data_IF_631668472140
#
_entry.id   IF_631668472140
#
_cell.length_a   1.000
_cell.length_b   1.000
_cell.length_c   1.000
_cell.angle_alpha   90.00
_cell.angle_beta   90.00
_cell.angle_gamma   90.00
#
_symmetry.space_group_name_H-M   'P 1'
#
loop_
_entity.id
_entity.type
_entity.pdbx_description
1 polymer ?
#
# COMPACT_ATOMS: atom_id res chain seq x y z
N UNK A 1 16.36 -206.87 155.93
CA UNK A 1 14.87 -206.97 155.24
C UNK A 1 14.78 -206.11 153.89
N UNK A 2 14.55 -206.29 152.97
CA UNK A 2 14.11 -205.47 152.08
C UNK A 2 14.54 -203.91 151.83
N UNK A 3 14.44 -203.28 150.70
CA UNK A 3 14.47 -203.95 149.10
C UNK A 3 14.94 -202.22 148.46
N UNK A 4 15.56 -202.39 147.22
CA UNK A 4 15.62 -201.51 146.34
C UNK A 4 15.14 -199.80 146.31
N UNK A 5 16.24 -198.59 145.85
CA UNK A 5 16.21 -198.62 144.58
C UNK A 5 17.54 -197.61 144.34
N UNK A 6 18.09 -197.50 142.83
CA UNK A 6 19.08 -196.50 142.55
C UNK A 6 18.30 -195.28 142.59
N UNK A 7 18.65 -193.97 142.53
CA UNK A 7 19.01 -193.01 142.13
C UNK A 7 19.74 -192.51 140.53
N UNK A 8 18.80 -192.17 139.70
CA UNK A 8 19.10 -191.98 138.38
C UNK A 8 19.72 -190.22 138.06
N UNK A 9 20.19 -190.16 137.30
CA UNK A 9 21.18 -189.06 136.47
C UNK A 9 19.97 -188.16 136.19
N UNK A 10 18.94 -188.26 136.04
CA UNK A 10 17.88 -187.94 135.75
C UNK A 10 17.87 -186.87 137.12
N UNK A 11 17.57 -187.33 138.17
CA UNK A 11 16.98 -186.77 139.73
C UNK A 11 18.29 -185.61 140.04
N UNK A 12 19.64 -186.05 139.47
CA UNK A 12 20.80 -184.61 139.77
C UNK A 12 20.79 -184.09 138.57
N UNK A 13 19.74 -183.59 137.63
CA UNK A 13 19.87 -182.63 136.74
C UNK A 13 18.38 -181.75 137.27
N UNK A 14 17.40 -182.52 137.57
CA UNK A 14 16.23 -181.72 138.74
C UNK A 14 16.44 -181.03 139.61
N UNK A 15 17.58 -181.83 140.19
CA UNK A 15 18.48 -180.95 141.54
C UNK A 15 19.29 -179.44 140.90
N UNK A 16 19.94 -180.06 139.62
CA UNK A 16 20.17 -178.76 139.46
C UNK A 16 19.71 -177.73 138.59
N UNK A 17 18.69 -177.98 138.21
CA UNK A 17 17.83 -177.31 137.54
C UNK A 17 16.96 -176.12 139.14
N UNK A 18 16.76 -176.90 139.67
CA UNK A 18 15.88 -176.74 141.31
C UNK A 18 17.05 -175.42 141.88
N UNK A 19 18.26 -176.21 141.85
CA UNK A 19 19.57 -174.77 142.58
C UNK A 19 19.61 -173.71 141.92
N UNK A 20 19.44 -173.85 140.10
CA UNK A 20 19.78 -172.96 139.31
C UNK A 20 18.32 -171.85 139.35
N UNK A 21 17.06 -172.21 139.88
CA UNK A 21 15.83 -171.58 139.68
C UNK A 21 16.09 -171.11 141.32
N UNK A 22 16.57 -171.84 142.07
CA UNK A 22 16.72 -171.03 143.99
C UNK A 22 17.75 -169.98 143.31
N UNK A 23 19.03 -169.68 142.72
CA UNK A 23 20.04 -169.08 142.89
C UNK A 23 19.61 -167.45 142.06
N UNK A 24 18.66 -167.68 140.76
CA UNK A 24 18.04 -166.68 139.90
C UNK A 24 17.11 -166.20 141.38
N UNK A 25 15.94 -167.07 141.64
CA UNK A 25 15.61 -166.44 142.57
C UNK A 25 15.74 -165.86 143.85
N UNK A 26 17.01 -166.29 144.22
CA UNK A 26 18.29 -165.84 145.46
C UNK A 26 18.39 -163.90 144.78
N UNK A 27 19.10 -164.08 143.83
CA UNK A 27 19.36 -162.42 142.81
C UNK A 27 18.62 -161.51 142.49
N UNK A 28 17.11 -162.30 141.92
CA UNK A 28 15.60 -161.26 142.40
C UNK A 28 15.63 -161.29 143.47
N UNK A 29 15.43 -162.09 144.29
CA UNK A 29 15.33 -161.73 146.04
C UNK A 29 16.25 -160.22 146.10
N UNK A 30 17.04 -160.62 146.16
CA UNK A 30 18.26 -159.41 146.38
C UNK A 30 18.12 -157.97 145.81
N UNK A 31 17.33 -158.08 144.05
CA UNK A 31 16.88 -156.54 143.62
C UNK A 31 15.53 -156.41 144.42
N UNK A 32 14.48 -157.92 144.30
CA UNK A 32 13.41 -157.29 144.96
C UNK A 32 12.79 -156.59 146.15
N UNK A 33 13.67 -157.36 147.42
CA UNK A 33 13.41 -157.11 148.49
C UNK A 33 14.79 -155.85 148.83
N UNK A 34 15.24 -155.63 148.44
CA UNK A 34 16.14 -154.33 148.35
C UNK A 34 15.10 -152.96 148.48
N UNK A 35 14.87 -152.06 148.72
CA UNK A 35 14.21 -151.60 147.97
C UNK A 35 14.44 -150.39 147.71
N UNK A 36 16.17 -150.23 147.88
CA UNK A 36 16.83 -149.14 147.19
C UNK A 36 16.83 -149.11 145.90
N UNK A 37 17.12 -150.28 145.57
CA UNK A 37 17.39 -150.62 144.02
C UNK A 37 16.26 -150.96 143.25
N UNK A 38 14.68 -151.37 144.26
CA UNK A 38 13.57 -151.37 143.61
C UNK A 38 12.75 -149.97 143.03
N UNK A 39 13.68 -148.82 144.36
CA UNK A 39 13.01 -147.10 143.83
C UNK A 39 13.52 -147.01 142.92
N UNK A 40 14.73 -147.02 143.08
CA UNK A 40 15.61 -146.26 142.20
C UNK A 40 17.65 -147.34 141.62
N UNK A 41 16.82 -147.80 141.09
CA UNK A 41 17.96 -148.68 140.61
C UNK A 41 17.78 -148.18 138.96
N UNK A 42 19.05 -147.63 139.21
CA UNK A 42 19.93 -147.14 137.41
C UNK A 42 21.40 -147.68 137.37
N UNK A 43 21.79 -148.01 135.91
CA UNK A 43 23.02 -147.75 135.85
C UNK A 43 23.57 -146.94 135.21
N UNK A 44 24.72 -146.11 136.42
CA UNK A 44 25.22 -144.96 136.38
C UNK A 44 26.33 -145.12 135.15
N UNK A 45 26.96 -146.20 134.81
CA UNK A 45 27.66 -146.74 134.21
C UNK A 45 26.85 -146.11 132.39
N UNK A 46 25.82 -147.36 131.95
CA UNK A 46 25.13 -147.27 130.99
C UNK A 46 25.10 -145.46 130.42
N UNK A 47 24.24 -144.92 131.57
CA UNK A 47 24.15 -143.66 131.59
C UNK A 47 25.18 -142.95 131.08
N UNK A 48 25.96 -142.64 131.63
CA UNK A 48 27.76 -142.34 130.96
C UNK A 48 27.88 -142.48 129.96
N UNK A 49 27.95 -143.32 129.67
CA UNK A 49 28.25 -144.01 127.80
C UNK A 49 27.09 -142.83 126.86
N UNK A 50 25.84 -143.41 127.36
CA UNK A 50 24.99 -142.47 126.27
C UNK A 50 25.21 -141.07 126.34
N UNK A 51 25.48 -140.74 127.26
CA UNK A 51 25.73 -139.24 127.36
C UNK A 51 27.12 -138.74 126.54
N UNK A 52 27.95 -139.88 126.98
CA UNK A 52 29.00 -139.25 126.04
C UNK A 52 28.62 -139.27 124.19
N UNK A 53 28.12 -140.79 123.88
CA UNK A 53 27.46 -140.97 122.68
C UNK A 53 26.80 -139.54 122.47
N UNK A 54 25.81 -139.00 122.57
CA UNK A 54 25.08 -138.04 122.53
C UNK A 54 26.14 -136.62 122.28
N UNK A 55 26.82 -136.12 123.37
CA UNK A 55 27.54 -135.20 122.96
C UNK A 55 28.28 -135.20 121.66
N UNK A 56 28.57 -136.18 120.87
CA UNK A 56 29.83 -136.75 120.18
C UNK A 56 28.92 -136.37 119.00
N UNK A 57 27.39 -137.03 118.68
CA UNK A 57 26.15 -136.63 117.81
C UNK A 57 25.55 -134.80 117.85
N UNK A 58 26.00 -134.97 119.15
CA UNK A 58 25.54 -132.97 118.92
C UNK A 58 27.11 -132.52 118.88
N UNK A 59 28.03 -132.38 118.65
CA UNK A 59 29.41 -132.00 118.03
C UNK A 59 29.52 -132.40 116.50
N UNK A 60 28.78 -133.09 116.00
CA UNK A 60 29.04 -133.91 114.99
C UNK A 60 27.34 -132.89 114.08
N UNK A 61 26.85 -132.57 114.55
CA UNK A 61 25.26 -132.01 114.32
C UNK A 61 26.43 -130.82 113.89
N UNK A 62 26.62 -130.43 115.28
CA UNK A 62 27.45 -128.32 115.18
C UNK A 62 28.12 -128.40 114.08
N UNK A 63 28.75 -129.24 113.88
CA UNK A 63 29.94 -129.11 112.66
C UNK A 63 29.26 -129.24 111.32
N UNK A 64 28.19 -129.88 111.07
CA UNK A 64 26.90 -129.72 109.82
C UNK A 64 26.16 -128.68 109.25
N UNK A 65 25.84 -127.85 110.81
CA UNK A 65 25.33 -127.00 110.65
C UNK A 65 26.23 -125.69 110.25
N UNK A 66 27.20 -125.89 111.02
CA UNK A 66 27.78 -124.75 110.74
C UNK A 66 28.59 -124.61 109.26
N UNK A 67 28.79 -125.79 108.40
CA UNK A 67 28.87 -125.84 107.32
C UNK A 67 27.61 -125.11 106.58
N UNK A 68 26.43 -126.04 106.45
CA UNK A 68 25.16 -125.38 106.44
C UNK A 68 25.21 -123.68 106.14
N UNK A 69 25.71 -122.97 107.70
CA UNK A 69 26.13 -121.39 107.74
C UNK A 69 26.59 -121.08 106.76
N UNK A 70 28.25 -121.21 106.44
CA UNK A 70 29.06 -120.70 106.10
C UNK A 70 28.37 -120.88 104.01
N UNK A 71 27.67 -122.06 103.93
CA UNK A 71 27.39 -122.05 102.39
C UNK A 71 26.52 -121.15 102.31
N UNK A 72 25.44 -120.87 103.34
CA UNK A 72 24.26 -119.84 103.33
C UNK A 72 25.13 -118.16 102.91
N UNK A 73 25.70 -118.22 103.70
CA UNK A 73 26.59 -116.93 103.57
C UNK A 73 27.25 -116.98 102.10
N UNK A 74 27.97 -117.78 101.48
CA UNK A 74 28.21 -117.59 100.13
C UNK A 74 27.58 -117.52 99.41
N UNK A 75 26.31 -117.95 99.42
CA UNK A 75 25.18 -118.21 98.61
C UNK A 75 24.46 -116.58 98.45
N UNK A 76 24.34 -116.06 99.81
CA UNK A 76 24.03 -114.84 99.73
C UNK A 76 25.17 -113.51 99.09
N UNK A 77 26.17 -113.19 99.44
CA UNK A 77 27.15 -112.65 98.78
C UNK A 77 27.20 -113.60 97.47
N UNK A 78 27.00 -114.31 96.66
CA UNK A 78 26.59 -114.59 95.40
C UNK A 78 25.94 -113.46 94.82
N UNK A 79 24.27 -113.69 94.92
CA UNK A 79 23.07 -113.20 95.19
C UNK A 79 23.10 -111.18 95.19
N UNK A 80 23.91 -111.10 96.36
CA UNK A 80 24.36 -109.62 96.04
C UNK A 80 25.38 -109.29 94.90
N UNK A 81 25.99 -110.07 94.61
CA UNK A 81 26.85 -109.93 93.38
C UNK A 81 25.76 -109.89 92.20
N UNK A 82 25.19 -111.19 91.95
CA UNK A 82 24.35 -111.46 90.98
C UNK A 82 23.27 -109.84 90.81
N UNK A 83 23.18 -110.07 91.63
CA UNK A 83 21.86 -108.26 91.99
C UNK A 83 22.35 -107.23 91.54
N UNK A 84 24.06 -107.03 91.83
CA UNK A 84 24.16 -105.72 91.02
C UNK A 84 24.62 -105.43 89.86
N UNK A 85 25.30 -106.66 89.37
CA UNK A 85 25.54 -106.74 88.13
C UNK A 85 24.29 -106.51 86.95
N UNK A 86 23.38 -107.12 87.58
CA UNK A 86 22.21 -106.97 87.22
C UNK A 86 21.86 -105.72 86.82
N UNK A 87 21.76 -104.81 88.08
CA UNK A 87 21.25 -103.35 88.16
C UNK A 87 21.75 -102.31 86.89
N UNK A 88 23.50 -103.04 87.05
CA UNK A 88 24.48 -102.16 86.59
C UNK A 88 24.32 -102.56 84.70
N UNK A 89 23.79 -103.50 84.21
CA UNK A 89 23.78 -104.17 82.98
C UNK A 89 22.00 -103.31 82.37
N UNK A 90 21.34 -102.74 83.53
CA UNK A 90 19.85 -102.09 83.32
C UNK A 90 21.04 -101.21 83.23
N UNK A 91 21.13 -99.94 83.55
CA UNK A 91 21.57 -99.10 83.53
C UNK A 91 22.40 -98.88 82.10
N UNK A 92 23.42 -99.62 81.83
CA UNK A 92 23.89 -99.61 80.74
C UNK A 92 23.15 -99.47 79.40
N UNK A 93 22.09 -100.57 79.88
CA UNK A 93 20.94 -100.76 78.50
C UNK A 93 19.89 -99.37 78.54
N UNK A 94 19.81 -98.72 79.37
CA UNK A 94 18.92 -97.45 79.70
C UNK A 94 19.61 -96.29 79.27
N UNK A 95 21.29 -96.27 79.17
CA UNK A 95 22.40 -95.08 78.39
C UNK A 95 22.19 -95.49 77.05
N UNK A 96 22.07 -96.80 77.15
CA UNK A 96 22.52 -97.15 75.10
C UNK A 96 21.09 -96.43 74.84
N UNK A 97 20.00 -97.21 75.31
CA UNK A 97 18.88 -96.44 74.47
C UNK A 97 18.52 -95.05 74.27
N UNK A 98 18.83 -94.26 75.47
CA UNK A 98 18.82 -93.12 75.56
C UNK A 98 20.15 -92.22 74.21
N UNK A 99 21.19 -92.74 74.33
CA UNK A 99 22.42 -92.69 73.39
C UNK A 99 21.45 -92.69 71.94
N UNK A 100 20.86 -93.58 71.66
CA UNK A 100 20.20 -94.23 70.59
C UNK A 100 19.26 -93.01 70.38
N UNK A 101 18.58 -92.78 71.28
CA UNK A 101 17.08 -91.45 70.91
C UNK A 101 17.64 -90.51 70.49
N UNK A 102 18.95 -90.10 71.01
CA UNK A 102 19.94 -88.61 70.93
C UNK A 102 20.46 -88.91 69.48
N UNK A 103 20.91 -90.03 69.12
CA UNK A 103 21.86 -89.63 67.97
C UNK A 103 20.68 -89.93 66.57
N UNK A 104 19.84 -90.87 66.81
CA UNK A 104 18.63 -91.38 65.74
C UNK A 104 17.55 -91.26 65.99
N UNK A 105 17.14 -90.85 66.58
CA UNK A 105 15.42 -90.33 66.60
C UNK A 105 15.68 -88.61 67.27
N UNK A 106 16.08 -87.88 66.45
CA UNK A 106 16.23 -86.71 66.76
C UNK A 106 14.88 -86.32 65.95
N UNK A 107 14.71 -84.51 66.32
CA UNK A 107 13.43 -83.83 65.64
C UNK A 107 13.41 -83.70 63.88
N UNK A 108 14.64 -83.23 64.34
CA UNK A 108 15.40 -82.91 62.66
C UNK A 108 15.77 -84.17 61.77
N UNK A 109 15.73 -85.33 62.67
CA UNK A 109 16.10 -86.28 61.60
C UNK A 109 14.89 -86.89 60.98
N UNK A 110 13.24 -86.78 61.20
CA UNK A 110 12.34 -86.93 60.94
C UNK A 110 12.11 -86.33 59.17
N UNK A 111 11.64 -87.43 58.33
CA UNK A 111 10.82 -87.51 57.20
C UNK A 111 9.89 -85.79 56.75
N UNK A 112 9.47 -85.42 57.68
CA UNK A 112 8.46 -83.97 57.51
C UNK A 112 9.09 -83.66 58.01
N UNK A 113 10.38 -83.40 58.90
CA UNK A 113 11.14 -81.88 59.05
C UNK A 113 11.06 -81.04 58.51
N UNK A 114 11.00 -80.89 57.10
CA UNK A 114 10.99 -80.03 55.96
C UNK A 114 10.15 -79.11 55.92
N UNK A 115 8.80 -79.64 56.49
CA UNK A 115 7.69 -79.33 56.61
C UNK A 115 7.27 -78.37 57.92
N UNK A 116 8.17 -78.80 58.91
CA UNK A 116 7.79 -78.79 60.28
C UNK A 116 8.79 -78.24 60.93
N UNK A 117 9.74 -77.49 60.07
CA UNK A 117 11.13 -76.82 60.74
C UNK A 117 10.60 -75.10 60.92
N UNK A 118 10.78 -75.13 62.51
CA UNK A 118 10.24 -73.50 62.89
C UNK A 118 10.96 -72.58 61.86
N UNK A 119 12.08 -72.74 61.09
CA UNK A 119 13.15 -71.79 60.08
C UNK A 119 12.58 -72.07 58.80
N UNK A 120 11.36 -72.82 58.65
CA UNK A 120 11.33 -73.24 57.04
C UNK A 120 10.98 -71.80 56.03
N UNK A 121 10.44 -70.59 57.09
CA UNK A 121 10.14 -69.34 56.19
C UNK A 121 11.86 -68.46 56.12
N UNK A 122 11.95 -68.86 56.97
CA UNK A 122 13.56 -67.92 56.43
C UNK A 122 14.73 -68.68 55.84
N UNK A 123 14.29 -69.69 55.58
CA UNK A 123 15.29 -70.95 54.62
C UNK A 123 15.10 -70.87 52.35
N UNK A 124 13.16 -70.58 53.18
CA UNK A 124 12.63 -70.02 51.38
C UNK A 124 13.08 -68.76 51.16
N UNK A 125 13.65 -69.39 49.74
CA UNK A 125 13.45 -67.81 49.02
C UNK A 125 12.78 -67.04 47.89
N UNK A 126 12.51 -66.00 47.95
CA UNK A 126 11.50 -65.32 47.32
C UNK A 126 10.93 -66.22 46.37
N UNK A 127 9.32 -65.81 45.80
CA UNK A 127 9.19 -66.25 44.36
C UNK A 127 9.47 -65.98 43.49
N UNK A 128 10.05 -64.58 43.11
CA UNK A 128 10.77 -64.05 42.14
C UNK A 128 12.38 -63.44 42.98
N UNK A 129 13.32 -63.67 42.52
CA UNK A 129 14.54 -63.34 42.98
C UNK A 129 15.05 -61.59 41.90
N UNK A 130 14.84 -61.63 40.93
CA UNK A 130 15.06 -60.75 39.92
C UNK A 130 14.19 -60.79 38.80
N UNK A 131 14.49 -59.88 37.67
CA UNK A 131 13.16 -59.47 36.37
C UNK A 131 13.49 -60.70 35.85
N UNK A 132 14.57 -61.50 35.16
CA UNK A 132 15.06 -62.02 34.73
C UNK A 132 15.55 -63.65 35.36
N UNK A 133 14.73 -64.01 36.44
CA UNK A 133 14.86 -65.12 37.41
C UNK A 133 14.33 -66.04 35.86
N UNK A 134 15.34 -67.24 36.17
CA UNK A 134 15.25 -68.12 35.14
C UNK A 134 14.74 -69.45 35.10
N UNK A 135 14.50 -69.56 36.76
CA UNK A 135 13.56 -70.75 37.58
C UNK A 135 11.91 -70.22 37.31
N UNK A 136 11.65 -69.02 36.81
CA UNK A 136 10.13 -68.31 36.61
C UNK A 136 9.65 -68.80 34.92
N UNK A 137 8.92 -69.50 34.39
CA UNK A 137 8.22 -69.74 33.53
C UNK A 137 7.08 -69.09 33.26
N UNK A 138 6.86 -69.33 32.36
CA UNK A 138 5.33 -68.54 31.70
C UNK A 138 4.03 -69.03 32.44
N UNK A 139 4.35 -70.53 32.81
CA UNK A 139 2.50 -70.74 33.93
C UNK A 139 3.07 -70.39 35.73
N UNK A 140 4.31 -70.28 35.88
CA UNK A 140 4.90 -69.69 37.62
C UNK A 140 3.76 -68.02 37.72
N UNK A 141 3.32 -67.75 36.64
CA UNK A 141 2.70 -66.21 36.97
C UNK A 141 2.87 -65.20 37.82
N UNK A 142 4.23 -65.16 37.99
CA UNK A 142 5.28 -64.26 38.80
C UNK A 142 5.93 -63.29 37.79
N UNK A 143 5.85 -63.39 36.84
CA UNK A 143 6.49 -62.36 35.59
C UNK A 143 5.39 -62.24 34.26
N UNK A 144 4.85 -61.14 34.24
CA UNK A 144 3.69 -60.42 33.19
C UNK A 144 4.58 -59.57 32.01
N UNK A 145 4.19 -59.86 30.70
CA UNK A 145 4.85 -59.41 29.69
C UNK A 145 4.53 -58.21 30.00
N UNK A 146 3.00 -57.58 30.34
CA UNK A 146 2.51 -56.58 30.54
C UNK A 146 2.94 -55.26 31.36
N UNK A 147 4.00 -56.00 32.45
CA UNK A 147 4.54 -55.19 33.21
C UNK A 147 5.44 -54.32 32.75
N UNK A 148 5.31 -52.71 32.64
CA UNK A 148 6.41 -52.54 31.42
C UNK A 148 7.70 -51.55 32.82
N UNK A 149 8.14 -52.22 33.01
CA UNK A 149 9.33 -51.95 33.83
C UNK A 149 10.13 -50.33 33.07
N UNK A 150 10.16 -50.37 31.66
CA UNK A 150 11.14 -49.88 31.08
C UNK A 150 9.73 -48.80 30.90
N UNK A 151 8.96 -48.09 31.38
CA UNK A 151 8.04 -47.35 30.92
C UNK A 151 8.43 -45.56 31.03
N UNK A 152 8.74 -45.64 31.79
CA UNK A 152 9.72 -44.22 32.05
C UNK A 152 10.58 -44.02 31.26
N UNK A 153 11.60 -44.82 30.86
CA UNK A 153 12.86 -44.45 29.96
C UNK A 153 11.83 -44.38 28.45
N UNK A 154 10.76 -44.77 28.43
CA UNK A 154 10.67 -44.91 27.05
C UNK A 154 9.69 -43.80 26.95
N UNK A 155 9.01 -43.08 28.16
CA UNK A 155 8.39 -41.76 27.73
C UNK A 155 9.53 -40.26 27.77
N UNK A 156 10.10 -40.73 28.69
CA UNK A 156 11.47 -40.12 28.53
C UNK A 156 12.30 -40.05 26.95
N UNK A 157 12.33 -40.69 26.05
CA UNK A 157 13.24 -40.77 24.79
C UNK A 157 11.62 -40.13 23.96
N UNK A 158 10.79 -40.65 24.69
CA UNK A 158 9.04 -40.07 23.55
C UNK A 158 8.79 -38.14 23.73
N UNK A 159 9.44 -37.83 25.01
CA UNK A 159 9.67 -36.48 25.03
C UNK A 159 10.68 -35.96 24.39
N UNK A 160 11.63 -36.46 24.35
CA UNK A 160 12.84 -35.71 24.24
C UNK A 160 12.73 -36.09 22.21
N UNK A 161 12.39 -36.64 22.07
CA UNK A 161 11.58 -36.72 20.45
C UNK A 161 10.54 -35.34 19.98
N UNK A 162 9.49 -35.20 21.37
CA UNK A 162 8.33 -34.39 20.82
C UNK A 162 8.79 -32.80 20.93
N UNK A 163 9.96 -33.12 21.67
CA UNK A 163 11.12 -31.77 22.01
C UNK A 163 11.52 -31.51 20.63
N UNK A 164 12.34 -32.21 20.37
CA UNK A 164 13.23 -32.16 18.62
C UNK A 164 12.51 -31.79 17.37
N UNK A 165 10.95 -32.37 17.64
CA UNK A 165 10.18 -31.64 16.58
C UNK A 165 9.56 -30.34 17.00
N UNK A 166 9.26 -30.04 17.95
CA UNK A 166 8.92 -28.78 18.38
C UNK A 166 9.86 -27.65 18.05
N UNK A 167 11.05 -28.00 18.40
CA UNK A 167 12.03 -27.69 18.30
C UNK A 167 12.38 -26.92 16.81
N UNK A 168 12.24 -27.62 16.15
CA UNK A 168 12.42 -28.12 14.74
C UNK A 168 11.10 -27.16 13.54
N UNK A 169 9.89 -26.98 14.31
CA UNK A 169 8.87 -26.73 14.07
C UNK A 169 8.84 -24.96 14.19
N UNK A 170 9.10 -24.65 15.32
CA UNK A 170 10.10 -23.47 16.18
C UNK A 170 10.72 -22.84 14.75
N UNK A 171 11.96 -22.88 14.40
CA UNK A 171 13.00 -22.69 13.83
C UNK A 171 12.45 -22.53 12.50
N UNK A 172 11.49 -23.68 11.91
CA UNK A 172 10.89 -23.26 10.65
C UNK A 172 10.06 -22.24 10.44
N UNK A 173 9.05 -21.95 11.29
CA UNK A 173 7.71 -21.21 11.57
C UNK A 173 8.96 -19.37 11.96
N UNK A 174 9.85 -19.75 12.40
CA UNK A 174 10.54 -17.95 12.90
C UNK A 174 11.24 -17.82 11.47
N UNK A 175 12.26 -19.01 10.89
CA UNK A 175 12.87 -18.73 9.67
C UNK A 175 11.84 -17.85 8.39
N UNK A 176 10.49 -18.43 8.27
CA UNK A 176 9.58 -18.43 7.50
C UNK A 176 8.54 -16.39 7.98
N UNK A 177 8.31 -16.35 9.25
CA UNK A 177 8.23 -15.27 9.64
C UNK A 177 9.59 -13.88 9.15
N UNK A 178 10.59 -14.52 9.46
CA UNK A 178 12.02 -13.59 9.15
C UNK A 178 11.70 -13.08 7.35
N UNK A 179 11.25 -14.11 6.60
CA UNK A 179 11.40 -13.69 4.88
C UNK A 179 10.61 -13.41 4.74
N UNK A 180 9.17 -13.32 5.82
CA UNK A 180 8.33 -12.74 5.27
C UNK A 180 8.47 -11.16 5.59
N UNK A 181 8.75 -11.07 6.78
CA UNK A 181 8.79 -9.73 7.18
C UNK A 181 10.15 -8.76 6.54
N UNK A 182 11.20 -9.29 6.36
CA UNK A 182 11.79 -8.94 5.32
C UNK A 182 11.59 -8.70 3.65
N UNK A 183 10.13 -9.38 3.25
CA UNK A 183 9.93 -9.21 1.72
C UNK A 183 8.75 -8.17 2.24
N UNK A 184 8.19 -8.09 3.08
CA UNK A 184 7.76 -6.80 3.37
C UNK A 184 8.44 -5.83 3.73
N UNK A 185 9.38 -5.70 4.34
CA UNK A 185 10.17 -4.88 4.86
C UNK A 185 10.87 -3.83 3.02
N UNK A 186 11.27 -4.58 2.04
CA UNK A 186 11.70 -4.41 0.62
C UNK A 186 10.07 -4.04 -0.25
N UNK A 187 9.19 -4.21 0.32
CA UNK A 187 7.78 -4.03 -0.78
C UNK A 187 7.63 -2.99 -0.14
N UNK A 188 7.57 -2.34 1.33
CA UNK A 188 7.52 -0.97 1.44
C UNK A 188 8.60 -0.30 1.10
N UNK A 189 9.64 -0.22 1.09
CA UNK A 189 10.78 0.47 0.67
C UNK A 189 11.04 0.67 -0.86
N UNK A 190 10.35 -0.17 -1.64
CA UNK A 190 10.26 -0.32 -3.06
C UNK A 190 8.99 0.96 -3.08
N UNK A 191 7.47 0.92 -1.98
CA UNK A 191 6.73 1.89 -2.51
C UNK A 191 7.32 3.08 -2.02
N UNK A 192 7.78 3.46 -0.72
CA UNK A 192 8.40 4.85 -0.82
C UNK A 192 9.35 4.74 -1.77
N UNK A 193 10.08 4.76 -2.40
CA UNK A 193 11.04 5.02 -3.70
C UNK A 193 10.06 5.26 -4.77
N UNK A 194 9.23 4.93 -5.13
CA UNK A 194 7.97 4.83 -5.97
C UNK A 194 7.38 6.25 -5.89
N UNK A 195 6.97 6.24 -4.84
CA UNK A 195 6.40 7.92 -4.22
C UNK A 195 7.34 8.49 -4.29
N UNK A 196 8.17 8.69 -3.51
CA UNK A 196 9.29 10.00 -4.26
C UNK A 196 9.61 9.88 -5.52
N UNK A 197 9.87 9.05 -6.53
CA UNK A 197 10.00 9.09 -7.59
C UNK A 197 8.72 10.05 -8.50
N UNK A 198 7.50 9.34 -7.63
CA UNK A 198 6.39 9.87 -8.55
C UNK A 198 6.30 11.74 -7.92
N UNK A 199 6.90 12.19 -6.98
CA UNK A 199 6.61 13.02 -6.64
C UNK A 199 7.62 14.23 -7.21
N UNK A 200 8.96 13.99 -7.79
CA UNK A 200 10.31 14.18 -8.37
C UNK A 200 9.76 14.40 -9.53
N UNK A 201 9.11 13.59 -10.35
CA UNK A 201 8.13 13.84 -11.50
C UNK A 201 7.45 14.30 -11.61
N UNK A 202 6.43 14.64 -11.04
CA UNK A 202 5.52 15.73 -10.56
C UNK A 202 6.29 17.73 -10.21
N UNK A 203 6.91 17.69 -9.69
CA UNK A 203 7.70 18.87 -9.90
C UNK A 203 8.55 19.13 -11.07
N UNK A 204 9.08 17.98 -11.70
CA UNK A 204 9.69 18.26 -13.08
C UNK A 204 8.75 18.86 -14.03
N UNK A 205 7.86 18.12 -14.09
CA UNK A 205 6.43 18.50 -14.80
C UNK A 205 6.25 19.76 -14.66
N UNK A 206 5.88 20.02 -13.60
CA UNK A 206 5.84 21.90 -13.17
C UNK A 206 6.26 22.58 -13.59
N UNK A 207 7.38 22.35 -12.91
CA UNK A 207 8.77 23.33 -13.84
C UNK A 207 9.06 23.22 -15.32
N UNK A 208 8.90 22.36 -15.96
CA UNK A 208 8.69 22.11 -17.07
C UNK A 208 7.72 23.19 -17.90
N UNK A 209 6.30 23.30 -17.49
CA UNK A 209 5.32 23.56 -17.82
C UNK A 209 5.31 25.13 -17.84
N UNK A 210 5.67 25.32 -16.28
CA UNK A 210 6.39 27.17 -16.12
C UNK A 210 7.04 27.74 -16.78
N UNK A 211 8.45 27.22 -17.35
CA UNK A 211 9.15 27.52 -18.25
C UNK A 211 8.63 27.38 -19.66
N UNK A 212 7.90 26.32 -20.52
CA UNK A 212 6.94 26.91 -21.60
C UNK A 212 6.02 27.64 -21.47
N UNK A 213 4.99 27.40 -21.06
CA UNK A 213 4.05 29.26 -20.78
C UNK A 213 5.01 30.44 -20.44
N UNK A 214 6.09 30.51 -20.01
CA UNK A 214 7.11 31.63 -19.78
C UNK A 214 7.69 32.05 -21.22
N UNK A 215 7.86 31.04 -21.84
CA UNK A 215 8.50 30.67 -23.02
C UNK A 215 7.50 31.44 -24.02
N UNK A 216 6.30 31.00 -23.93
CA UNK A 216 4.84 31.24 -24.78
C UNK A 216 4.04 33.16 -24.85
N UNK A 217 4.56 32.99 -23.54
CA UNK A 217 4.07 34.41 -22.92
C UNK A 217 5.18 35.26 -23.51
N UNK A 218 6.37 35.20 -23.47
CA UNK A 218 7.85 35.92 -24.07
C UNK A 218 7.33 36.33 -25.75
N UNK A 219 7.38 35.19 -26.30
CA UNK A 219 6.96 35.10 -27.56
C UNK A 219 5.73 35.96 -28.21
N UNK A 220 4.65 35.47 -27.41
CA UNK A 220 3.23 36.49 -27.73
C UNK A 220 3.48 37.64 -27.39
N UNK A 221 4.53 38.47 -26.70
CA UNK A 221 5.01 39.87 -26.48
C UNK A 221 5.51 40.37 -27.40
N UNK A 222 6.87 39.65 -27.86
CA UNK A 222 7.20 39.86 -28.94
C UNK A 222 6.41 39.65 -30.15
N UNK A 223 5.56 39.07 -30.23
CA UNK A 223 4.80 39.56 -31.58
C UNK A 223 4.04 40.17 -31.77
N UNK A 224 3.62 40.72 -30.40
CA UNK A 224 2.56 42.30 -30.02
C UNK A 224 2.84 43.25 -30.83
N UNK A 225 4.78 43.25 -29.69
CA UNK A 225 5.21 44.53 -30.14
C UNK A 225 5.58 44.46 -31.64
N UNK A 226 5.76 43.51 -32.61
CA UNK A 226 6.45 43.64 -34.12
C UNK A 226 5.17 43.94 -34.79
N UNK A 227 3.84 43.27 -34.42
CA UNK A 227 2.84 43.91 -35.11
C UNK A 227 2.19 45.24 -34.60
N UNK A 228 2.51 45.93 -33.51
CA UNK A 228 2.61 47.07 -33.00
C UNK A 228 3.51 48.24 -33.94
N UNK A 229 4.65 47.57 -34.38
CA UNK A 229 5.72 48.35 -35.04
C UNK A 229 5.36 48.60 -36.58
N UNK A 230 4.98 47.58 -36.94
CA UNK A 230 4.45 46.86 -38.65
C UNK A 230 3.40 47.74 -38.68
N UNK A 231 2.33 48.27 -38.01
CA UNK A 231 1.05 49.01 -37.63
C UNK A 231 1.47 50.16 -37.68
N UNK A 232 2.16 50.98 -36.97
CA UNK A 232 2.94 52.65 -37.04
C UNK A 232 3.62 52.67 -38.30
N UNK A 233 4.59 51.80 -38.96
CA UNK A 233 4.88 51.47 -40.56
C UNK A 233 3.91 52.06 -41.19
N UNK A 234 3.09 51.08 -41.18
CA UNK A 234 1.62 51.48 -42.20
C UNK A 234 0.86 52.25 -41.83
N UNK A 235 0.78 53.19 -40.67
CA UNK A 235 0.29 54.09 -40.32
C UNK A 235 1.31 55.34 -40.84
N UNK A 236 2.20 55.32 -40.75
CA UNK A 236 3.12 56.28 -41.35
C UNK A 236 3.23 56.65 -42.56
N UNK A 237 3.34 55.22 -43.69
CA UNK A 237 3.13 54.90 -44.92
C UNK A 237 1.70 55.47 -45.65
N UNK A 238 0.42 55.26 -44.59
CA UNK A 238 -0.71 55.46 -45.16
C UNK A 238 -0.72 57.28 -45.47
N UNK A 239 -0.19 58.00 -44.46
CA UNK A 239 0.19 59.00 -43.79
C UNK A 239 0.85 59.64 -45.05
N UNK A 240 1.88 58.82 -45.30
CA UNK A 240 2.73 59.75 -46.44
C UNK A 240 2.33 59.70 -48.02
N UNK A 241 1.13 58.49 -48.28
CA UNK A 241 0.66 58.14 -49.68
C UNK A 241 -0.78 59.35 -49.33
N UNK A 242 -1.29 59.78 -48.27
CA UNK A 242 -2.19 60.37 -48.23
C UNK A 242 -1.71 62.09 -48.50
N UNK A 243 -0.72 62.35 -48.12
CA UNK A 243 0.02 63.84 -48.10
C UNK A 243 0.75 63.54 -49.87
N UNK A 244 1.23 62.45 -50.16
CA UNK A 244 1.50 62.46 -51.61
C UNK A 244 0.33 62.63 -52.72
N UNK A 245 -0.64 61.92 -52.37
CA UNK A 245 -2.00 62.24 -53.13
C UNK A 245 -2.79 63.80 -52.93
N UNK A 246 -2.49 64.40 -51.87
CA UNK A 246 -3.26 65.52 -51.86
C UNK A 246 -2.22 66.54 -52.29
N UNK A 247 -0.72 66.58 -52.18
CA UNK A 247 0.03 67.35 -53.28
C UNK A 247 -0.33 66.90 -54.43
N UNK A 248 -0.35 65.87 -55.22
CA UNK A 248 -0.50 65.56 -56.03
C UNK A 248 -1.70 65.99 -56.97
N UNK A 249 -2.68 66.12 -56.33
CA UNK A 249 -3.94 66.53 -56.42
C UNK A 249 -4.44 68.19 -56.20
N UNK A 250 -3.46 68.85 -55.62
CA UNK A 250 -3.41 70.20 -55.62
C UNK A 250 -2.65 70.99 -56.53
N UNK A 251 -1.51 69.72 -57.08
CA UNK A 251 -0.58 70.48 -58.19
C UNK A 251 -0.59 69.71 -59.32
N UNK A 252 -2.26 69.07 -59.55
CA UNK A 252 -2.86 68.70 -60.64
C UNK A 252 -2.93 69.71 -61.56
N UNK A 253 -3.37 69.39 -62.96
CA UNK A 253 -3.54 69.94 -64.20
C UNK A 253 -5.10 70.66 -63.93
N UNK A 254 -6.27 69.88 -63.22
CA UNK A 254 -7.75 70.08 -63.32
C UNK A 254 -7.27 71.30 -62.22
N UNK A 255 -6.76 71.24 -60.66
CA UNK A 255 -6.69 71.88 -59.78
C UNK A 255 -6.12 73.63 -60.10
N UNK A 256 -4.78 73.14 -60.44
CA UNK A 256 -4.00 74.77 -60.85
C UNK A 256 -4.81 74.94 -61.95
N UNK A 257 -5.76 74.26 -62.57
CA UNK A 257 -6.26 74.92 -64.07
C UNK A 257 -5.32 75.20 -65.61
N UNK A 258 -4.38 74.91 -65.16
CA UNK A 258 -3.10 75.35 -66.24
C UNK A 258 -3.75 75.13 -67.79
N UNK A 259 -2.81 75.89 -68.77
CA UNK A 259 -3.93 76.76 -69.63
C UNK A 259 -3.34 75.68 -70.92
N UNK A 260 -1.95 75.16 -70.88
CA UNK A 260 -1.08 74.06 -71.52
C UNK A 260 -1.70 72.99 -71.62
N UNK A 261 -2.72 72.29 -71.06
CA UNK A 261 -3.31 71.16 -71.45
C UNK A 261 -4.14 71.04 -72.63
N UNK A 262 -4.26 72.92 -73.06
CA UNK A 262 -5.22 73.14 -74.19
C UNK A 262 -4.24 72.62 -75.36
N UNK A 263 -3.33 72.27 -75.28
CA UNK A 263 -1.83 72.22 -76.49
C UNK A 263 -2.63 70.57 -77.15
N UNK A 264 -2.86 70.76 -78.54
CA UNK A 264 -2.65 69.32 -79.04
C UNK A 264 -1.24 68.48 -79.29
N UNK A 265 -1.25 67.56 -78.96
CA UNK A 265 0.24 66.63 -79.48
C UNK A 265 0.17 66.56 -81.35
N UNK A 266 -0.76 67.06 -81.74
CA UNK A 266 -0.62 67.10 -83.40
C UNK A 266 -0.40 68.39 -83.82
N UNK A 267 -0.09 69.93 -83.31
CA UNK A 267 1.04 70.53 -83.57
C UNK A 267 0.46 72.09 -82.59
N UNK A 268 1.29 73.04 -82.41
CA UNK A 268 1.24 73.80 -81.85
C UNK A 268 0.34 74.93 -82.10
N UNK A 269 -0.31 74.96 -83.00
CA UNK A 269 -1.86 75.88 -83.11
C UNK A 269 -2.70 75.56 -82.91
N UNK A 270 -2.73 73.94 -83.02
CA UNK A 270 -3.98 73.19 -82.51
C UNK A 270 -4.64 72.90 -81.37
N UNK A 271 -5.79 73.51 -80.67
CA UNK A 271 -5.84 73.20 -79.13
C UNK A 271 -6.85 72.38 -79.15
N UNK A 272 -7.49 71.28 -78.19
CA UNK A 272 -7.80 70.64 -77.92
C UNK A 272 -9.60 71.17 -77.28
N UNK A 273 -10.54 71.31 -78.26
CA UNK A 273 -11.56 71.41 -78.12
C UNK A 273 -12.66 71.83 -76.47
N UNK A 274 -12.31 70.52 -76.11
CA UNK A 274 -12.68 70.53 -74.94
C UNK A 274 -11.93 70.75 -73.26
N UNK A 275 -10.90 71.24 -73.87
CA UNK A 275 -10.12 71.30 -72.58
C UNK A 275 -9.61 72.81 -72.68
N UNK A 276 -10.47 73.64 -74.05
CA UNK A 276 -9.94 74.91 -74.10
C UNK A 276 -10.77 75.90 -73.36
N UNK A 277 -9.11 76.98 -72.45
CA UNK A 277 -9.65 77.28 -71.25
C UNK A 277 -9.34 79.19 -71.56
N UNK A 278 -10.10 79.75 -72.83
CA UNK A 278 -9.65 80.59 -73.20
C UNK A 278 -8.61 81.22 -73.76
N UNK A 279 -8.45 82.40 -74.12
CA UNK A 279 -6.59 82.97 -74.84
C UNK A 279 -6.03 83.44 -73.84
N UNK A 280 -4.96 83.19 -74.10
CA UNK A 280 -3.78 83.81 -73.40
C UNK A 280 -3.39 85.50 -72.98
N UNK A 281 -2.94 85.29 -72.00
CA UNK A 281 -2.81 87.31 -71.62
C UNK A 281 -1.93 87.27 -72.66
N UNK A 282 -0.96 86.97 -73.47
CA UNK A 282 -0.55 87.37 -74.44
C UNK A 282 -1.29 87.65 -75.93
N UNK A 283 -1.83 86.85 -75.99
CA UNK A 283 -3.06 86.78 -77.51
C UNK A 283 -3.97 88.02 -77.04
N UNK A 284 -4.43 87.90 -75.99
CA UNK A 284 -5.18 88.95 -75.07
C UNK A 284 -4.90 90.66 -75.47
N UNK A 285 -3.21 90.34 -75.13
CA UNK A 285 -2.30 91.94 -74.84
C UNK A 285 -2.20 92.07 -76.46
N UNK A 286 -2.05 91.16 -77.61
CA UNK A 286 -2.05 91.34 -78.76
C UNK A 286 -3.27 91.65 -79.52
N UNK A 287 -4.34 91.57 -78.95
CA UNK A 287 -5.80 91.71 -79.32
C UNK A 287 -5.72 93.36 -78.73
N UNK A 288 -5.79 93.50 -77.57
CA UNK A 288 -5.84 94.84 -77.44
C UNK A 288 -5.07 95.95 -78.16
N UNK A 289 -3.75 95.84 -78.35
CA UNK A 289 -2.69 96.28 -79.20
C UNK A 289 -3.55 96.57 -80.68
N UNK A 290 -3.61 95.72 -81.32
CA UNK A 290 -4.69 95.59 -82.24
C UNK A 290 -5.73 96.55 -82.62
N UNK A 291 -6.51 96.35 -81.29
CA UNK A 291 -7.86 97.79 -81.14
C UNK A 291 -7.18 98.70 -81.11
N UNK A 292 -6.24 99.30 -80.29
CA UNK A 292 -5.47 100.29 -80.10
C UNK A 292 -5.31 101.06 -81.76
N UNK A 293 -4.46 100.19 -82.23
CA UNK A 293 -4.08 100.84 -83.62
C UNK A 293 -5.23 100.93 -84.36
N UNK A 294 -6.72 100.17 -84.34
CA UNK A 294 -7.36 100.83 -85.38
C UNK A 294 -7.91 101.94 -84.76
N UNK A 295 -8.15 102.16 -83.61
CA UNK A 295 -8.60 103.24 -83.30
C UNK A 295 -8.02 104.73 -83.70
N UNK A 296 -6.41 104.47 -83.73
CA UNK A 296 -5.75 105.58 -84.41
C UNK A 296 -5.51 105.94 -85.64
N UNK A 297 -5.61 104.53 -86.51
CA UNK A 297 -6.12 104.26 -88.07
C UNK A 297 -7.31 105.06 -88.02
N UNK A 298 -8.53 104.76 -87.20
CA UNK A 298 -9.89 105.90 -87.62
C UNK A 298 -9.68 107.28 -87.43
N UNK A 299 -8.91 107.51 -86.56
CA UNK A 299 -8.42 109.22 -85.80
C UNK A 299 -7.95 109.45 -87.12
N UNK A 300 -7.27 109.02 -87.89
CA UNK A 300 -6.09 109.80 -88.95
C UNK A 300 -6.92 109.58 -90.13
N UNK A 301 -8.09 108.38 -90.42
CA UNK A 301 -8.88 109.19 -91.72
C UNK A 301 -10.31 109.84 -91.15
N UNK A 302 -10.63 110.10 -90.45
CA UNK A 302 -11.70 111.22 -89.66
C UNK A 302 -10.36 112.56 -89.78
N UNK A 303 -9.52 112.57 -89.52
CA UNK A 303 -8.52 113.73 -90.08
C UNK A 303 -8.35 113.93 -91.11
N UNK A 304 -8.04 113.12 -91.92
CA UNK A 304 -8.21 113.24 -93.88
C UNK A 304 -9.50 113.51 -93.96
N UNK A 305 -10.41 112.85 -93.31
CA UNK A 305 -11.87 113.68 -94.22
C UNK A 305 -12.63 114.73 -93.54
N UNK A 306 -11.72 115.62 -92.71
CA UNK A 306 -11.71 116.96 -92.07
C UNK A 306 -11.29 117.40 -92.92
N UNK A 307 -9.29 117.40 -93.48
CA UNK A 307 -8.59 118.76 -94.71
C UNK A 307 -9.22 118.00 -95.60
N UNK A 308 -10.36 117.16 -95.39
CA UNK A 308 -10.28 117.24 -97.55
C UNK A 308 -11.76 118.10 -97.68
N UNK A 309 -12.30 118.14 -96.12
CA UNK A 309 -14.14 118.56 -96.50
C UNK A 309 -13.54 120.25 -96.23
N UNK A 310 -12.24 120.05 -95.56
CA UNK A 310 -12.06 121.92 -95.09
C UNK A 310 -11.56 122.27 -96.60
N UNK A 311 -11.08 121.67 -97.33
CA UNK A 311 -10.47 121.99 -98.75
C UNK A 311 -11.37 121.84 -99.98
N UNK A 312 -12.44 121.50 -99.68
CA UNK A 312 -13.64 121.56 -100.43
C UNK A 312 -14.60 122.60 -100.02
N UNK A 313 -14.36 123.06 -98.74
CA UNK A 313 -15.67 124.28 -98.53
C UNK A 313 -14.73 125.32 -98.53
N UNK A 314 -13.16 125.46 -98.63
CA UNK A 314 -12.32 127.00 -98.98
C UNK A 314 -12.99 126.91 -101.08
N UNK A 315 -12.93 125.62 -101.66
CA UNK A 315 -12.71 125.71 -103.13
C UNK A 315 -14.58 126.10 -103.16
N UNK A 316 -15.54 125.71 -102.73
CA UNK A 316 -17.00 126.17 -102.85
C UNK A 316 -17.14 127.54 -102.43
N UNK A 317 -16.74 127.79 -101.16
CA UNK A 317 -16.35 129.38 -100.97
C UNK A 317 -16.02 130.26 -101.76
N UNK A 318 -14.64 129.77 -103.11
CA UNK A 318 -13.98 130.58 -103.83
C UNK A 318 -14.99 130.66 -104.88
N UNK A 319 -15.33 129.69 -104.98
CA UNK A 319 -16.62 129.60 -106.45
C UNK A 319 -17.67 130.54 -106.01
N UNK A 320 -18.23 130.40 -104.90
CA UNK A 320 -19.46 131.15 -104.83
C UNK A 320 -19.10 132.82 -104.40
N UNK A 321 -17.78 133.51 -104.05
CA UNK A 321 -17.54 134.56 -104.40
C UNK A 321 -17.34 134.76 -105.84
N UNK A 322 -16.38 134.30 -107.11
CA UNK A 322 -16.76 134.58 -108.24
C UNK A 322 -18.20 134.54 -108.73
N UNK A 323 -19.11 133.70 -108.49
CA UNK A 323 -20.28 134.14 -108.72
C UNK A 323 -20.88 135.17 -108.21
N UNK A 324 -20.61 135.40 -106.97
CA UNK A 324 -21.13 136.87 -106.56
C UNK A 324 -20.29 138.16 -107.28
N UNK A 325 -19.16 137.71 -107.52
CA UNK A 325 -18.98 139.18 -108.11
C UNK A 325 -19.46 139.44 -109.91
N UNK A 326 -19.35 138.08 -110.45
CA UNK A 326 -20.50 138.43 -111.85
C UNK A 326 -21.55 138.35 -111.57
N UNK A 327 -22.16 138.25 -110.59
CA UNK A 327 -24.07 138.88 -110.15
C UNK A 327 -23.41 140.21 -110.02
N UNK A 328 -23.09 140.83 -109.13
CA UNK A 328 -22.61 142.47 -108.91
C UNK A 328 -22.37 142.94 -110.47
N UNK A 329 -21.63 142.60 -111.36
CA UNK A 329 -21.20 143.21 -112.25
C UNK A 329 -22.34 143.17 -113.63
N UNK A 330 -22.89 142.01 -113.39
CA UNK A 330 -24.19 141.83 -114.28
C UNK A 330 -25.24 142.63 -113.99
N UNK A 331 -25.64 143.41 -112.50
CA UNK A 331 -25.96 144.21 -111.85
C UNK A 331 -25.94 145.46 -112.05
N UNK A 332 -24.47 145.29 -112.32
CA UNK A 332 -24.08 147.33 -112.74
C UNK A 332 -24.74 147.35 -114.33
N UNK A 333 -24.22 146.55 -115.07
CA UNK A 333 -24.90 146.70 -116.09
C UNK A 333 -26.65 146.71 -116.32
N UNK A 334 -26.95 146.35 -115.67
CA UNK A 334 -28.93 146.36 -115.58
C UNK A 334 -28.80 147.57 -115.46
N UNK A 335 -28.52 148.31 -114.50
CA UNK A 335 -28.72 149.53 -114.16
C UNK A 335 -28.09 150.72 -114.71
N UNK A 336 -26.80 150.24 -115.70
CA UNK A 336 -26.67 151.02 -116.59
C UNK A 336 -27.82 151.50 -117.88
N UNK A 337 -28.19 149.98 -118.61
CA UNK A 337 -29.14 150.19 -119.62
C UNK A 337 -30.28 150.90 -118.78
N UNK A 338 -30.94 150.07 -117.35
CA UNK A 338 -32.09 151.19 -116.51
C UNK A 338 -31.98 152.66 -116.94
N UNK A 339 -30.98 153.11 -116.50
CA UNK A 339 -30.73 154.64 -116.69
C UNK A 339 -30.60 155.00 -118.11
N UNK A 340 -30.30 154.66 -118.95
CA UNK A 340 -30.31 154.88 -120.50
C UNK A 340 -31.93 155.03 -121.50
N UNK A 341 -32.37 154.29 -120.75
CA UNK A 341 -34.07 153.55 -121.10
C UNK A 341 -34.73 154.92 -119.95
N UNK A 342 -34.43 155.25 -119.24
CA UNK A 342 -35.01 156.58 -118.31
C UNK A 342 -35.01 158.03 -118.86
N UNK A 343 -33.91 157.77 -119.54
CA UNK A 343 -33.22 159.29 -120.02
C UNK A 343 -33.96 159.30 -121.24
N UNK A 344 -34.00 158.27 -121.89
CA UNK A 344 -34.79 158.34 -123.44
C UNK A 344 -36.61 158.45 -123.36
N UNK A 345 -37.11 157.97 -121.82
CA UNK A 345 -38.50 158.38 -121.72
C UNK A 345 -38.94 159.51 -121.20
N UNK A 346 -37.80 160.30 -120.62
CA UNK A 346 -37.70 161.65 -120.14
C UNK A 346 -37.48 162.95 -121.30
N UNK A 347 -37.21 162.10 -122.77
CA UNK A 347 -37.12 162.91 -123.92
C UNK A 347 -38.38 162.74 -124.79
N UNK A 348 -38.75 161.15 -124.71
CA UNK A 348 -40.17 161.60 -124.98
C UNK A 348 -41.32 162.02 -124.55
N UNK A 349 -41.50 162.34 -122.88
CA UNK A 349 -42.63 162.76 -122.17
C UNK A 349 -42.04 164.48 -122.37
N UNK A 350 -41.49 165.21 -122.76
CA UNK A 350 -40.99 166.32 -123.18
C UNK A 350 -41.68 166.79 -124.49
N UNK A 351 -41.19 166.07 -125.46
CA UNK A 351 -42.19 166.41 -126.64
C UNK A 351 -43.38 166.00 -126.82
N UNK A 352 -44.34 164.89 -126.63
CA UNK A 352 -45.57 164.66 -126.17
C UNK A 352 -46.39 166.17 -125.50
N UNK A 353 -45.24 166.54 -124.56
CA UNK A 353 -46.19 167.27 -123.83
C UNK A 353 -45.87 168.87 -124.55
N UNK A 354 -45.06 169.08 -125.15
CA UNK A 354 -44.77 170.05 -126.68
C UNK A 354 -46.11 170.12 -127.58
N UNK A 355 -46.44 168.65 -128.10
CA UNK A 355 -47.41 168.55 -129.27
C UNK A 355 -48.67 168.52 -128.46
N UNK A 356 -49.03 168.35 -127.06
CA UNK A 356 -50.27 168.46 -126.88
C UNK A 356 -50.45 169.97 -126.95
N UNK A 357 -49.85 171.17 -126.43
CA UNK A 357 -49.69 172.62 -126.02
C UNK A 357 -49.70 173.28 -127.36
N UNK A 358 -49.66 172.59 -128.51
CA UNK A 358 -49.43 173.18 -129.64
C UNK A 358 -51.34 172.72 -130.24
N UNK A 359 -51.86 171.95 -129.80
CA UNK A 359 -53.02 171.36 -130.65
C UNK A 359 -53.65 171.71 -129.23
N UNK A 360 -53.49 172.01 -128.31
CA UNK A 360 -54.88 172.99 -127.87
C UNK A 360 -54.82 174.43 -127.41
N UNK A 361 -54.05 175.37 -128.19
CA UNK A 361 -54.13 176.54 -128.56
C UNK A 361 -53.79 177.22 -129.71
N UNK A 362 -54.08 176.48 -130.55
CA UNK A 362 -53.80 176.82 -132.05
C UNK A 362 -55.06 175.95 -132.87
N UNK A 363 -55.20 175.05 -132.78
CA UNK A 363 -56.43 173.88 -133.67
C UNK A 363 -57.89 173.74 -133.27
N UNK A 364 -57.89 173.99 -131.55
CA UNK A 364 -59.18 173.83 -130.79
C UNK A 364 -59.86 174.78 -130.52
N UNK A 365 -59.65 175.86 -131.13
CA UNK A 365 -59.94 177.12 -130.69
C UNK A 365 -61.55 177.77 -131.89
N UNK A 366 -63.05 177.08 -132.00
CA UNK A 366 -63.76 177.25 -132.79
C UNK A 366 -64.55 178.88 -132.14
N UNK A 367 -64.48 179.86 -132.63
CA UNK A 367 -65.48 180.74 -133.00
C UNK A 367 -66.76 180.88 -133.94
N UNK A 368 -67.59 180.97 -133.16
CA UNK A 368 -69.04 180.45 -133.79
C UNK A 368 -69.39 181.89 -134.84
N UNK A 369 -69.66 181.65 -135.75
CA UNK A 369 -69.52 182.91 -137.12
C UNK A 369 -71.35 182.83 -137.01
N UNK A 370 -71.55 184.05 -137.64
CA UNK A 370 -73.05 185.36 -137.39
C UNK A 370 -73.99 184.80 -138.23
N UNK A 371 -74.29 183.15 -138.88
CA UNK A 371 -75.54 182.60 -139.13
C UNK A 371 -75.80 181.45 -138.31
N UNK A 372 -75.13 181.57 -136.74
CA UNK A 372 -75.90 180.53 -136.04
C UNK A 372 -77.06 181.09 -134.71
N UNK A 373 -77.08 182.67 -135.12
CA UNK A 373 -77.75 183.03 -134.38
C UNK A 373 -79.16 183.84 -134.50
N UNK A 374 -79.40 183.60 -135.67
CA UNK A 374 -80.56 184.09 -136.68
C UNK A 374 -81.71 182.80 -136.52
N UNK A 375 -81.46 181.68 -136.46
CA UNK A 375 -82.23 180.35 -136.68
C UNK A 375 -83.20 180.12 -135.39
N UNK A 376 -82.69 180.38 -134.22
CA UNK A 376 -84.52 180.15 -133.01
C UNK A 376 -85.21 181.46 -132.81
N UNK A 377 -86.12 180.39 -132.88
CA UNK A 377 -87.67 181.08 -132.14
C UNK A 377 -88.16 181.94 -133.72
N UNK A 378 -88.02 181.67 -134.89
CA UNK A 378 -89.11 182.31 -136.14
C UNK A 378 -90.68 181.25 -136.54
N UNK A 379 -90.80 180.34 -135.68
CA UNK A 379 -92.46 179.53 -135.91
C UNK A 379 -92.70 179.23 -134.76
N UNK A 380 -93.81 179.45 -134.46
CA UNK A 380 -95.00 178.84 -133.47
C UNK A 380 -95.32 177.07 -133.14
N UNK A 381 -94.12 176.37 -134.05
CA UNK A 381 -94.70 175.34 -134.30
C UNK A 381 -93.12 174.38 -134.19
#
# INVERSE_FOLDING_TARGET
MLQFQLMTDQDRKEAAAIERRRAIEEERKKRIFNPRVRLIGNDIEALKQQIEEKKKLDAERKKVDQVFEDQAIKYDQISLALEQKEVEERKKLAQEINNFRVSFQKFEDRREFDLNDPQAIKKLLPARLYDEDPRIGISAAQKFEGEDAAGDERKKVQREQVKSWLDQQIEEREAADKERKAADEAYKAAVIARDERAIELDVMEKQCRKQLLRACCNFNKALADERECDKKERDRRDKEDSMAQMYNTMMSDMMTENPDVSLSNLGPNRRIGYMYKGMSKEEKAAFRQAQLAQIEDDKKRRADERRFQMEWDDYTNGTQRTIAMMDKQLARKQREKNKEIAEENKRMAVDHKNYINYLEKIVYSNKPTAAFYEQFNKSTR
#
